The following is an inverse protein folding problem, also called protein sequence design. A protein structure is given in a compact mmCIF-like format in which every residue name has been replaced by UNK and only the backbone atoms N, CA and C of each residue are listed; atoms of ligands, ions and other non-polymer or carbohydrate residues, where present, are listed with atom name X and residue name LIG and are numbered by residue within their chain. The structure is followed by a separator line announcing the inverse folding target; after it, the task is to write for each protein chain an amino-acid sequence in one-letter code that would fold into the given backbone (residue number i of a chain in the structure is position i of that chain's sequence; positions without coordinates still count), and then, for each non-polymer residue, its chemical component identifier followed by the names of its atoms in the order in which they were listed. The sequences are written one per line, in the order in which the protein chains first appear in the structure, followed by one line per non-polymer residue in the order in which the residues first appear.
data_IF_426874321642
#
_entry.id   IF_426874321642
#
_cell.length_a   1.000
_cell.length_b   1.000
_cell.length_c   1.000
_cell.angle_alpha   90.00
_cell.angle_beta   90.00
_cell.angle_gamma   90.00
#
_symmetry.space_group_name_H-M   'P 1'
#
loop_
_entity.id
_entity.type
_entity.pdbx_description
1 polymer ?
#
# COMPACT_ATOMS: atom_id res chain seq x y z
N UNK A 1 -26.92 -28.64 6.67
CA UNK A 1 -26.05 -27.54 6.24
C UNK A 1 -25.18 -27.40 5.05
N UNK A 2 -25.03 -26.60 4.21
CA UNK A 2 -24.09 -25.86 3.01
C UNK A 2 -22.80 -25.57 3.36
N UNK A 3 -22.27 -26.55 3.87
CA UNK A 3 -20.34 -26.08 4.10
C UNK A 3 -20.06 -26.14 2.51
N UNK A 4 -20.32 -23.92 2.16
CA UNK A 4 -19.18 -23.49 0.78
C UNK A 4 -18.06 -24.24 1.66
N UNK A 5 -17.61 -24.79 0.67
CA UNK A 5 -16.07 -24.89 0.66
C UNK A 5 -15.38 -23.99 -0.78
N UNK A 6 -14.80 -22.94 0.76
CA UNK A 6 -14.13 -21.42 -0.42
C UNK A 6 -13.05 -22.26 -0.90
N UNK A 7 -12.59 -22.55 -2.69
CA UNK A 7 -11.54 -22.71 -2.77
C UNK A 7 -10.99 -21.37 -2.61
N UNK A 8 -9.86 -21.51 -1.31
CA UNK A 8 -8.92 -20.36 -1.37
C UNK A 8 -8.14 -20.82 -2.54
N UNK A 9 -8.56 -20.03 -3.67
CA UNK A 9 -7.40 -20.04 -4.82
C UNK A 9 -6.50 -18.71 -5.16
N UNK A 10 -6.68 -17.68 -3.65
CA UNK A 10 -6.07 -16.51 -3.94
C UNK A 10 -5.20 -16.40 -2.58
N UNK A 11 -3.88 -15.75 -2.55
CA UNK A 11 -3.12 -15.62 -1.65
C UNK A 11 -3.35 -14.11 -1.49
N UNK A 12 -3.58 -13.59 -0.05
CA UNK A 12 -3.80 -12.41 0.41
C UNK A 12 -2.21 -11.52 0.64
N UNK A 13 -2.24 -10.24 0.01
CA UNK A 13 -0.79 -9.75 -0.21
C UNK A 13 -0.38 -8.29 0.78
N UNK A 14 -1.63 -7.70 0.97
CA UNK A 14 -2.04 -6.70 1.47
C UNK A 14 -3.26 -6.33 1.84
N UNK A 15 -3.43 -5.69 2.96
CA UNK A 15 -4.96 -4.82 3.21
C UNK A 15 -4.38 -3.82 3.74
N UNK A 16 -5.23 -2.95 2.67
CA UNK A 16 -5.10 -1.14 2.96
C UNK A 16 -6.33 -0.93 3.61
N UNK A 17 -6.82 0.24 4.14
CA UNK A 17 -7.50 0.66 5.01
C UNK A 17 -7.54 2.21 4.71
N UNK A 18 -8.70 3.05 4.45
CA UNK A 18 -8.72 4.08 3.95
C UNK A 18 -9.14 4.95 5.54
N UNK A 19 -7.43 5.70 5.72
CA UNK A 19 -7.39 6.17 7.12
C UNK A 19 -8.97 7.41 6.69
N UNK A 20 -9.35 7.57 8.16
CA UNK A 20 -10.11 8.35 7.89
C UNK A 20 -9.33 10.66 8.56
N UNK A 21 -7.85 10.61 8.83
CA UNK A 21 -7.80 11.47 8.69
C UNK A 21 -7.11 12.27 7.35
N UNK A 22 -7.51 11.77 5.87
CA UNK A 22 -7.50 12.64 4.87
C UNK A 22 -8.53 13.58 5.01
N UNK A 23 -8.94 13.74 5.71
CA UNK A 23 -10.53 14.77 5.62
C UNK A 23 -10.31 15.73 6.87
N UNK A 24 -9.26 15.80 8.14
CA UNK A 24 -9.27 15.99 9.11
C UNK A 24 -9.20 18.07 9.15
N UNK A 25 -8.57 18.73 7.82
CA UNK A 25 -8.61 19.86 7.62
C UNK A 25 -9.67 20.44 7.37
N UNK A 26 -10.52 20.28 7.18
CA UNK A 26 -12.58 20.32 7.93
C UNK A 26 -13.00 20.42 8.49
N UNK A 27 -13.60 21.70 9.35
CA UNK A 27 -14.40 21.83 10.80
C UNK A 27 -15.64 20.49 10.75
N UNK A 28 -15.15 19.35 11.29
CA UNK A 28 -16.24 18.70 12.34
C UNK A 28 -16.15 17.59 12.36
N UNK A 29 -16.05 17.35 13.31
CA UNK A 29 -16.04 15.46 13.92
C UNK A 29 -16.67 14.57 13.15
N UNK A 30 -17.00 14.55 11.90
CA UNK A 30 -17.79 14.18 10.92
C UNK A 30 -16.77 13.23 9.91
N UNK A 31 -16.77 11.80 10.26
CA UNK A 31 -16.38 10.74 9.51
C UNK A 31 -16.36 10.83 8.00
N UNK A 32 -15.41 10.57 7.37
CA UNK A 32 -16.07 10.51 5.70
C UNK A 32 -16.63 9.55 5.85
N UNK A 33 -17.57 9.92 4.39
CA UNK A 33 -17.90 8.64 3.61
C UNK A 33 -17.47 7.44 3.61
N UNK A 34 -16.22 7.93 3.30
CA UNK A 34 -14.95 6.28 2.86
C UNK A 34 -14.48 6.00 3.71
N UNK A 35 -14.54 6.32 5.07
CA UNK A 35 -14.41 5.58 6.33
C UNK A 35 -13.98 4.70 6.58
N UNK A 36 -13.22 3.79 6.65
CA UNK A 36 -13.17 2.06 6.99
C UNK A 36 -13.57 1.11 5.57
N UNK A 37 -13.35 2.17 4.59
CA UNK A 37 -13.41 1.38 2.83
C UNK A 37 -11.53 0.67 3.06
N UNK A 38 -11.92 -1.00 3.18
CA UNK A 38 -11.07 -1.65 3.23
C UNK A 38 -10.59 -2.14 1.64
N UNK A 39 -9.42 -2.18 1.46
CA UNK A 39 -8.99 -2.66 0.12
C UNK A 39 -8.11 -4.16 0.50
N UNK A 40 -8.90 -5.42 -0.38
CA UNK A 40 -7.92 -6.41 0.43
C UNK A 40 -7.53 -6.99 -1.04
N UNK A 41 -6.11 -6.41 -1.11
CA UNK A 41 -4.77 -6.85 -2.51
C UNK A 41 -4.70 -8.48 -2.38
N UNK A 42 -4.88 -9.50 -3.49
CA UNK A 42 -4.62 -10.36 -3.69
C UNK A 42 -4.41 -11.19 -5.30
N UNK A 43 -3.26 -12.24 -5.24
CA UNK A 43 -2.86 -12.80 -6.27
C UNK A 43 -3.55 -14.60 -6.29
N UNK A 44 -3.43 -14.94 -7.33
CA UNK A 44 -3.23 -16.06 -7.43
C UNK A 44 -2.45 -16.63 -8.44
N UNK A 45 -2.11 -17.86 -8.25
CA UNK A 45 -1.06 -18.58 -9.31
C UNK A 45 -1.84 -19.42 -10.52
N UNK A 46 -1.79 -19.16 -11.24
CA UNK A 46 -2.36 -20.10 -12.63
C UNK A 46 -0.91 -21.18 -12.93
N UNK A 47 -1.91 -22.21 -12.74
CA UNK A 47 -0.86 -23.25 -12.99
C UNK A 47 -1.18 -24.02 -14.39
N UNK A 48 -0.24 -23.30 -15.08
CA UNK A 48 -0.60 -23.94 -16.51
C UNK A 48 0.08 -25.38 -16.43
N UNK A 49 -1.07 -26.25 -16.89
CA UNK A 49 -0.59 -27.80 -16.69
C UNK A 49 0.38 -28.75 -17.73
N UNK A 50 0.41 -27.96 -18.60
CA UNK A 50 1.03 -28.11 -19.74
C UNK A 50 2.57 -27.09 -20.54
N UNK A 51 3.41 -26.20 -19.81
CA UNK A 51 4.44 -25.86 -20.62
C UNK A 51 5.11 -25.37 -19.18
N UNK A 52 5.94 -26.84 -19.41
CA UNK A 52 7.35 -26.86 -18.22
C UNK A 52 8.10 -25.51 -18.44
N UNK A 53 7.96 -24.66 -19.31
CA UNK A 53 8.61 -23.37 -19.48
C UNK A 53 8.61 -22.55 -19.40
N UNK A 54 6.67 -21.90 -19.19
CA UNK A 54 6.17 -20.81 -18.88
C UNK A 54 6.10 -19.86 -17.90
N UNK A 55 6.65 -18.58 -18.18
CA UNK A 55 6.79 -17.94 -16.74
C UNK A 55 5.25 -18.12 -15.76
N UNK A 56 5.41 -18.12 -14.83
CA UNK A 56 3.76 -18.35 -14.03
C UNK A 56 3.04 -17.38 -13.97
N UNK A 57 2.26 -16.78 -14.51
CA UNK A 57 0.81 -16.06 -14.84
C UNK A 57 0.41 -15.89 -13.60
N UNK A 58 0.68 -14.62 -13.14
CA UNK A 58 -0.05 -14.08 -11.59
C UNK A 58 -1.42 -13.45 -11.90
N UNK A 59 -2.41 -13.63 -11.75
CA UNK A 59 -3.89 -12.85 -12.06
C UNK A 59 -3.94 -12.27 -10.95
N UNK A 60 -4.44 -10.69 -10.27
CA UNK A 60 -4.62 -10.26 -9.37
C UNK A 60 -5.94 -10.04 -9.18
N UNK A 61 -6.57 -9.34 -8.08
CA UNK A 61 -7.72 -8.79 -7.28
C UNK A 61 -7.43 -7.77 -6.43
N UNK A 62 -8.19 -6.72 -5.98
CA UNK A 62 -8.59 -5.65 -5.13
C UNK A 62 -10.00 -6.43 -5.01
N UNK A 63 -10.28 -6.66 -3.54
CA UNK A 63 -11.71 -6.69 -2.85
C UNK A 63 -11.67 -5.50 -2.27
N UNK A 64 -12.88 -4.74 -2.34
CA UNK A 64 -13.17 -3.67 -1.92
C UNK A 64 -14.43 -3.83 -0.92
N UNK A 65 -13.94 -3.41 0.64
CA UNK A 65 -15.41 -3.66 1.52
C UNK A 65 -15.62 -2.53 2.61
N UNK A 66 -16.57 -1.90 2.94
CA UNK A 66 -16.73 -1.40 3.46
C UNK A 66 -17.40 -2.00 5.15
N UNK A 67 -16.57 -1.15 6.21
CA UNK A 67 -16.70 -1.33 7.59
C UNK A 67 -18.35 -0.67 7.79
N UNK A 68 -19.14 -1.68 8.34
CA UNK A 68 -20.20 -0.60 9.08
C UNK A 68 -20.45 -1.48 10.79
N UNK A 69 -20.88 -0.33 11.42
CA UNK A 69 -20.92 -0.63 12.58
C UNK A 69 -22.63 -1.58 12.75
N UNK A 70 -22.63 -3.12 13.28
CA UNK A 70 -23.93 -3.52 13.54
C UNK A 70 -24.51 -2.92 15.11
N UNK A 71 -25.57 -2.32 14.73
CA UNK A 71 -26.33 -1.65 16.17
C UNK A 71 -27.64 -2.54 16.21
N UNK A 72 -26.49 -3.82 16.84
CA UNK A 72 -27.90 -4.49 17.70
C UNK A 72 -28.27 -4.00 18.99
N UNK A 73 -29.78 -3.26 18.71
CA UNK A 73 -30.00 -2.84 19.64
C UNK A 73 -30.54 -3.64 21.03
N UNK A 74 -29.84 -4.37 21.38
CA UNK A 74 -29.67 -4.77 22.64
C UNK A 74 -29.58 -4.17 23.54
N UNK A 75 -30.50 -3.75 24.51
CA UNK A 75 -30.08 -2.42 25.64
C UNK A 75 -29.19 -3.11 26.97
N UNK A 76 -27.80 -4.03 27.08
CA UNK A 76 -27.47 -4.49 28.00
C UNK A 76 -26.39 -4.55 28.00
N UNK A 77 -25.45 -5.08 26.63
CA UNK A 77 -24.32 -4.91 26.31
C UNK A 77 -23.62 -4.28 25.57
N UNK A 78 -22.62 -2.95 25.34
CA UNK A 78 -22.61 -1.96 24.62
C UNK A 78 -21.22 -2.64 23.87
N UNK A 79 -21.12 -3.81 23.29
CA UNK A 79 -20.08 -4.23 22.20
C UNK A 79 -20.89 -4.08 20.96
N UNK A 80 -19.76 -2.87 20.23
CA UNK A 80 -19.68 -2.44 18.54
C UNK A 80 -18.89 -3.68 18.20
N UNK A 81 -20.21 -4.35 17.25
CA UNK A 81 -19.85 -5.43 16.39
C UNK A 81 -19.82 -4.07 15.10
N UNK A 82 -18.41 -4.96 14.47
CA UNK A 82 -18.60 -4.20 12.88
C UNK A 82 -18.42 -5.53 12.53
N UNK A 83 -18.96 -5.00 11.18
CA UNK A 83 -18.51 -6.20 10.23
C UNK A 83 -17.84 -5.19 8.38
N UNK A 84 -17.62 -6.39 8.32
CA UNK A 84 -16.95 -5.89 6.53
C UNK A 84 -18.06 -6.10 5.84
N UNK A 85 -18.77 -5.21 4.74
CA UNK A 85 -19.32 -5.62 3.66
C UNK A 85 -18.91 -5.23 2.19
N UNK A 86 -19.29 -6.57 1.70
CA UNK A 86 -17.96 -6.69 0.07
C UNK A 86 -19.27 -5.52 -0.74
N UNK A 87 -18.35 -4.36 -1.18
CA UNK A 87 -18.88 -3.57 -2.48
C UNK A 87 -18.84 -4.40 -3.43
N UNK A 88 -17.17 -4.06 -4.05
CA UNK A 88 -16.90 -4.27 -5.74
C UNK A 88 -15.53 -4.82 -5.66
N UNK A 89 -15.00 -5.38 -6.89
CA UNK A 89 -13.73 -6.30 -7.04
C UNK A 89 -12.96 -5.69 -8.09
N UNK A 90 -12.26 -5.30 -7.77
CA UNK A 90 -11.18 -4.58 -9.04
C UNK A 90 -10.14 -5.78 -10.03
N UNK A 91 -10.37 -6.12 -11.35
CA UNK A 91 -9.29 -7.52 -11.77
C UNK A 91 -8.50 -6.82 -12.33
N UNK A 92 -6.95 -7.47 -11.89
CA UNK A 92 -5.37 -6.97 -12.51
C UNK A 92 -5.54 -8.09 -13.34
N UNK A 93 -4.58 -7.65 -14.34
CA UNK A 93 -4.13 -9.19 -15.93
C UNK A 93 -2.66 -9.61 -14.69
N UNK A 94 -2.22 -9.01 -13.27
CA UNK A 94 -0.75 -9.09 -13.08
C UNK A 94 -1.25 -8.96 -11.46
N UNK A 95 -0.74 -10.11 -10.59
CA UNK A 95 -0.52 -10.01 -9.47
C UNK A 95 -0.44 -8.71 -8.52
N UNK A 96 -1.62 -8.46 -7.65
CA UNK A 96 -1.52 -6.81 -6.81
C UNK A 96 -0.68 -7.60 -5.79
N UNK A 97 0.27 -6.53 -5.52
CA UNK A 97 1.41 -6.89 -4.26
C UNK A 97 1.48 -6.00 -2.99
N UNK A 98 0.58 -4.53 -3.68
CA UNK A 98 -0.02 -3.81 -2.34
C UNK A 98 -0.77 -2.68 -2.86
N UNK A 99 -1.95 -2.12 -2.11
CA UNK A 99 -2.48 -0.82 -2.81
C UNK A 99 -2.54 -0.07 -1.52
N UNK A 100 -2.97 1.40 -1.94
CA UNK A 100 -2.47 2.62 -1.26
C UNK A 100 -4.24 3.54 -1.82
N UNK A 101 -4.43 4.19 -1.13
CA UNK A 101 -5.62 4.94 -0.99
C UNK A 101 -5.10 6.67 -1.09
N UNK A 102 -5.29 7.77 -1.91
CA UNK A 102 -5.39 8.96 -1.61
C UNK A 102 -6.33 9.52 -1.90
N UNK A 103 -6.90 10.69 -0.88
CA UNK A 103 -8.06 11.00 -1.83
C UNK A 103 -7.81 12.24 -2.17
N UNK A 104 -7.89 13.00 -3.42
CA UNK A 104 -7.39 13.80 -4.22
C UNK A 104 -8.63 14.63 -5.10
N UNK A 105 -8.71 15.74 -5.20
CA UNK A 105 -9.71 16.61 -6.55
C UNK A 105 -11.00 15.79 -6.23
N UNK A 106 -11.58 15.85 -5.11
CA UNK A 106 -12.68 15.15 -5.20
C UNK A 106 -12.66 13.53 -5.29
N UNK A 107 -12.14 13.12 -5.43
CA UNK A 107 -11.96 11.91 -6.45
C UNK A 107 -10.95 10.68 -5.18
N UNK A 108 -11.55 9.68 -4.72
CA UNK A 108 -11.11 8.55 -4.03
C UNK A 108 -10.30 7.76 -5.03
N UNK A 109 -8.77 7.83 -4.95
CA UNK A 109 -7.46 7.41 -5.85
C UNK A 109 -7.41 5.79 -4.99
N UNK A 110 -6.96 4.80 -6.11
CA UNK A 110 -6.51 3.62 -5.64
C UNK A 110 -5.47 3.43 -6.27
N UNK A 111 -4.44 3.33 -6.10
CA UNK A 111 -3.20 2.96 -6.35
C UNK A 111 -2.43 1.42 -6.28
N UNK A 112 -2.64 0.99 -6.88
CA UNK A 112 -2.54 -0.77 -6.89
C UNK A 112 -0.85 -0.92 -8.17
N UNK A 113 0.22 -1.34 -6.91
CA UNK A 113 1.17 -1.95 -7.42
C UNK A 113 0.99 -3.34 -7.36
N UNK A 114 1.72 -3.90 -9.00
CA UNK A 114 1.31 -5.17 -9.52
C UNK A 114 2.54 -5.39 -9.77
N UNK A 115 3.17 -6.76 -10.14
CA UNK A 115 4.34 -7.09 -10.27
C UNK A 115 4.52 -6.57 -11.68
N UNK A 116 3.89 -6.36 -12.40
CA UNK A 116 4.07 -5.98 -13.70
C UNK A 116 3.99 -4.33 -14.01
N UNK A 117 4.01 -3.34 -12.78
CA UNK A 117 3.56 -2.09 -12.86
C UNK A 117 2.64 -1.01 -12.47
N UNK A 118 2.83 0.02 -11.78
CA UNK A 118 1.79 0.67 -10.87
C UNK A 118 -0.06 0.75 -11.66
N UNK A 119 -0.59 0.58 -10.84
CA UNK A 119 -1.77 0.91 -11.80
C UNK A 119 -3.01 2.25 -10.81
N UNK A 120 -3.49 3.30 -11.11
CA UNK A 120 -3.88 4.19 -10.35
C UNK A 120 -5.37 3.80 -11.17
N UNK A 121 -6.28 4.13 -10.48
CA UNK A 121 -7.73 3.93 -10.62
C UNK A 121 -8.96 4.81 -9.58
N UNK A 122 -9.40 5.44 -10.01
CA UNK A 122 -10.66 5.92 -9.48
C UNK A 122 -11.57 4.76 -8.58
N UNK A 123 -11.85 5.35 -7.89
CA UNK A 123 -12.95 4.00 -6.76
C UNK A 123 -14.21 4.46 -7.52
N UNK A 124 -14.42 5.40 -7.81
CA UNK A 124 -15.89 5.53 -8.60
C UNK A 124 -16.01 5.12 -9.98
N UNK A 125 -15.23 5.59 -10.55
CA UNK A 125 -15.41 5.76 -12.47
C UNK A 125 -14.93 4.24 -12.50
N UNK A 126 -14.02 3.76 -12.08
CA UNK A 126 -13.52 1.96 -12.58
C UNK A 126 -12.76 2.05 -13.32
N UNK A 127 -12.32 3.09 -14.27
CA UNK A 127 -11.18 3.37 -15.03
C UNK A 127 -9.90 2.80 -14.60
N UNK A 128 -8.53 2.12 -15.33
CA UNK A 128 -8.00 2.18 -14.26
C UNK A 128 -6.72 2.15 -15.33
N UNK A 129 -5.70 3.03 -15.46
CA UNK A 129 -4.66 4.07 -16.28
C UNK A 129 -3.79 3.28 -15.50
N UNK A 130 -2.89 2.31 -16.72
CA UNK A 130 -1.87 1.84 -16.16
C UNK A 130 -0.56 2.83 -16.25
N UNK A 131 0.16 3.14 -15.05
CA UNK A 131 1.54 4.44 -14.89
C UNK A 131 2.62 3.14 -15.18
N UNK A 132 2.91 3.29 -16.44
CA UNK A 132 4.34 2.13 -16.57
C UNK A 132 5.35 3.22 -15.79
N UNK A 133 5.79 3.11 -14.82
CA UNK A 133 6.58 4.21 -14.15
C UNK A 133 7.66 3.13 -13.80
N UNK A 134 7.56 1.85 -13.59
CA UNK A 134 8.83 0.61 -13.27
C UNK A 134 9.58 0.72 -14.11
N UNK A 135 11.18 0.75 -14.28
CA UNK A 135 12.08 0.51 -14.53
C UNK A 135 12.51 -1.22 -14.82
N UNK A 136 12.02 -1.91 -13.94
CA UNK A 136 12.05 -3.16 -14.24
C UNK A 136 10.92 -3.54 -13.42
N UNK A 137 9.54 -3.87 -14.36
CA UNK A 137 8.61 -4.57 -14.36
C UNK A 137 8.42 -5.95 -13.25
N UNK A 138 9.08 -6.13 -12.88
CA UNK A 138 9.55 -7.65 -12.16
C UNK A 138 9.55 -7.71 -10.58
N UNK A 139 10.27 -6.29 -10.27
CA UNK A 139 10.48 -6.10 -8.73
C UNK A 139 10.05 -5.45 -7.78
N UNK A 140 9.11 -4.98 -8.12
CA UNK A 140 8.17 -4.26 -7.21
C UNK A 140 7.82 -4.37 -6.60
N UNK A 141 7.55 -3.84 -5.02
CA UNK A 141 7.52 -4.38 -3.64
C UNK A 141 6.46 -3.25 -2.93
N UNK A 142 6.20 -2.08 -2.82
CA UNK A 142 5.91 -1.24 -1.96
C UNK A 142 5.69 -0.05 -3.41
N UNK A 143 4.46 0.59 -2.38
CA UNK A 143 3.68 1.74 -2.92
C UNK A 143 3.18 2.61 -1.69
N UNK A 144 3.40 4.29 -1.53
CA UNK A 144 2.55 5.28 -0.73
C UNK A 144 2.32 6.23 -1.79
N UNK A 145 1.54 7.25 -1.34
CA UNK A 145 1.00 8.54 -1.92
C UNK A 145 1.72 9.44 -1.29
N UNK A 146 1.88 10.54 -1.70
CA UNK A 146 2.08 11.98 -0.71
C UNK A 146 0.29 12.58 -0.20
N UNK A 147 0.33 12.41 0.87
CA UNK A 147 -1.02 12.37 1.26
C UNK A 147 -1.05 14.47 1.57
N UNK A 148 0.32 14.87 1.74
CA UNK A 148 -0.09 16.50 2.37
C UNK A 148 -0.76 17.63 1.46
N UNK A 149 -0.63 17.34 -0.19
CA UNK A 149 -1.11 18.28 -0.70
C UNK A 149 -2.92 17.71 -1.56
N UNK A 150 -3.22 16.23 -1.14
CA UNK A 150 -3.77 15.43 -1.62
C UNK A 150 -4.11 15.81 -3.19
N UNK A 151 -2.71 15.69 -3.58
CA UNK A 151 -2.29 15.54 -5.54
C UNK A 151 -1.68 13.84 -5.80
N UNK A 152 -2.39 13.91 -6.39
CA UNK A 152 -1.76 12.43 -7.24
C UNK A 152 -0.47 12.38 -8.02
N UNK A 153 0.51 13.58 -8.28
CA UNK A 153 1.47 13.84 -8.39
C UNK A 153 2.34 13.06 -7.91
N UNK A 154 2.91 12.96 -6.84
CA UNK A 154 3.86 12.11 -6.02
C UNK A 154 3.60 11.00 -5.56
N UNK A 155 4.21 9.93 -6.24
CA UNK A 155 3.88 8.77 -5.54
C UNK A 155 5.70 8.03 -5.59
N UNK A 156 5.47 7.71 -4.25
CA UNK A 156 7.06 6.38 -4.22
C UNK A 156 6.89 4.75 -4.04
N UNK A 157 7.57 4.28 -5.02
CA UNK A 157 7.51 3.11 -5.49
C UNK A 157 9.25 2.28 -4.96
N UNK A 158 8.87 1.57 -4.27
CA UNK A 158 9.70 0.35 -3.89
C UNK A 158 10.05 -1.03 -4.25
N UNK A 159 11.47 -1.19 -4.55
CA UNK A 159 11.85 -2.48 -5.13
C UNK A 159 12.42 -3.28 -4.53
N UNK A 160 12.37 -4.45 -4.75
CA UNK A 160 12.86 -6.12 -4.61
C UNK A 160 14.38 -6.17 -4.81
N UNK A 161 14.51 -5.53 -5.59
CA UNK A 161 16.20 -5.55 -5.85
C UNK A 161 16.89 -4.06 -4.76
N UNK A 162 16.25 -3.53 -4.09
CA UNK A 162 17.13 -2.37 -3.46
C UNK A 162 16.51 -1.20 -3.62
N UNK A 163 15.92 -0.99 -4.95
CA UNK A 163 15.96 0.74 -5.59
C UNK A 163 14.51 1.23 -5.22
N UNK A 164 14.87 2.04 -5.26
CA UNK A 164 13.59 3.21 -5.21
C UNK A 164 13.42 3.67 -6.50
N UNK A 165 11.93 4.81 -6.80
CA UNK A 165 11.44 5.47 -7.38
C UNK A 165 10.44 6.47 -6.99
N UNK A 166 10.86 7.23 -7.36
CA UNK A 166 10.06 8.60 -7.11
C UNK A 166 9.67 8.99 -8.30
N UNK A 167 7.77 9.35 -8.62
CA UNK A 167 7.05 9.47 -9.47
C UNK A 167 6.51 10.90 -9.04
N UNK A 168 6.59 11.63 -10.16
CA UNK A 168 6.24 13.24 -10.22
C UNK A 168 4.90 13.32 -11.51
N UNK A 169 4.05 14.17 -11.60
CA UNK A 169 2.88 14.10 -12.44
C UNK A 169 2.98 12.81 -13.81
N UNK A 170 3.25 11.85 -12.91
CA UNK A 170 2.91 10.34 -13.87
C UNK A 170 4.16 10.09 -14.35
N UNK A 171 4.68 10.58 -14.26
CA UNK A 171 6.66 10.14 -14.63
C UNK A 171 7.86 10.39 -13.67
N UNK A 172 8.12 8.88 -13.80
CA UNK A 172 9.46 8.41 -13.26
C UNK A 172 10.51 9.94 -12.87
N UNK A 173 10.77 10.66 -11.82
CA UNK A 173 11.76 11.42 -12.03
C UNK A 173 12.75 11.19 -11.00
N UNK A 174 13.27 10.31 -10.05
CA UNK A 174 14.25 10.08 -9.60
C UNK A 174 14.19 8.35 -9.15
N UNK A 175 15.34 8.01 -9.38
CA UNK A 175 15.77 6.38 -9.56
C UNK A 175 17.10 6.67 -8.52
N UNK A 176 17.26 5.44 -7.67
CA UNK A 176 18.21 5.43 -6.69
C UNK A 176 17.79 3.94 -5.70
N UNK A 177 19.23 3.63 -5.85
CA UNK A 177 19.71 2.50 -4.92
C UNK A 177 19.58 2.94 -3.29
N UNK A 178 18.18 2.72 -2.93
CA UNK A 178 17.89 3.01 -1.47
C UNK A 178 18.43 1.97 -0.40
N UNK A 179 18.56 0.83 -0.78
CA UNK A 179 19.01 -0.35 -0.01
C UNK A 179 19.80 -1.62 -0.72
N UNK A 180 21.30 -2.59 -0.16
CA UNK A 180 21.21 -3.48 -0.86
C UNK A 180 20.79 -4.69 -0.78
N UNK A 181 19.51 -4.31 -0.13
CA UNK A 181 18.37 -5.84 -0.11
C UNK A 181 17.22 -5.52 -0.42
N UNK A 182 16.22 -6.21 -0.32
CA UNK A 182 14.40 -6.02 -1.05
C UNK A 182 14.08 -4.52 0.04
N UNK A 183 13.49 -3.96 -0.50
CA UNK A 183 12.38 -2.81 0.16
C UNK A 183 11.27 -3.25 0.27
N UNK A 184 11.19 -3.66 1.37
CA UNK A 184 9.48 -3.86 1.59
C UNK A 184 8.23 -2.89 1.82
N UNK A 185 8.64 -1.63 2.18
CA UNK A 185 7.75 -0.87 2.31
C UNK A 185 8.39 0.60 2.23
N UNK A 186 7.72 1.46 1.88
CA UNK A 186 8.58 2.66 1.62
C UNK A 186 7.09 3.83 1.94
N UNK A 187 7.06 4.78 2.45
CA UNK A 187 6.31 5.95 2.85
C UNK A 187 6.89 7.32 2.79
N UNK A 188 5.74 8.13 2.36
CA UNK A 188 6.09 9.50 2.76
C UNK A 188 6.09 9.82 4.16
N UNK A 189 7.22 11.12 4.31
CA UNK A 189 6.77 11.11 5.81
C UNK A 189 6.24 12.58 5.60
N UNK A 190 5.46 13.04 6.87
CA UNK A 190 5.12 14.51 6.80
C UNK A 190 5.20 15.95 5.73
N UNK A 191 6.53 15.50 4.74
CA UNK A 191 7.19 16.73 4.33
C UNK A 191 7.55 15.88 2.57
N UNK A 192 6.85 16.48 1.95
CA UNK A 192 6.47 15.93 -0.03
C UNK A 192 7.86 15.51 -0.20
N UNK A 193 8.71 15.96 0.35
CA UNK A 193 10.09 15.75 -0.36
C UNK A 193 10.68 14.29 0.60
N UNK A 194 10.37 14.17 1.93
CA UNK A 194 11.00 13.12 3.07
C UNK A 194 10.41 12.02 2.54
N UNK A 195 11.04 10.91 2.65
CA UNK A 195 10.63 9.25 2.21
C UNK A 195 11.47 8.90 3.09
N UNK A 196 10.50 7.11 3.51
CA UNK A 196 10.97 6.28 4.87
C UNK A 196 10.96 5.12 3.82
N UNK A 197 12.05 4.53 4.32
CA UNK A 197 12.18 3.14 3.42
C UNK A 197 12.40 2.22 4.85
N UNK A 198 11.67 0.78 4.69
CA UNK A 198 12.33 -0.32 5.22
C UNK A 198 12.76 -1.91 4.71
N UNK A 199 14.19 -2.09 4.93
CA UNK A 199 14.72 -3.38 3.91
C UNK A 199 14.99 -4.65 4.61
N UNK A 200 14.88 -5.58 4.51
CA UNK A 200 15.67 -6.87 4.42
C UNK A 200 16.99 -6.26 4.94
N UNK A 201 18.34 -5.52 4.74
CA UNK A 201 19.26 -4.88 5.78
C UNK A 201 19.04 -4.57 6.67
N UNK A 202 18.07 -4.96 7.25
CA UNK A 202 17.67 -5.06 8.93
C UNK A 202 17.79 -3.51 9.17
N UNK A 203 17.56 -2.45 8.47
CA UNK A 203 17.87 -1.03 8.66
C UNK A 203 16.50 -0.39 8.01
N UNK A 204 16.00 0.97 8.41
CA UNK A 204 14.92 2.22 7.66
C UNK A 204 15.95 3.02 7.18
N UNK A 205 15.73 3.63 6.47
CA UNK A 205 16.55 4.81 5.88
C UNK A 205 15.15 6.07 5.63
N UNK A 206 15.83 7.42 5.90
CA UNK A 206 15.30 8.35 6.02
C UNK A 206 16.14 8.96 4.52
N UNK A 207 15.07 9.83 3.69
CA UNK A 207 15.86 10.24 2.35
C UNK A 207 14.89 11.51 2.44
N UNK A 208 16.05 12.63 1.99
CA UNK A 208 15.33 14.20 1.88
C UNK A 208 15.65 14.22 0.14
N UNK A 209 14.64 14.32 -0.77
CA UNK A 209 15.24 14.23 -1.68
C UNK A 209 14.89 15.90 -2.80
N UNK A 210 15.10 16.60 -1.70
CA UNK A 210 16.02 17.98 -1.71
C UNK A 210 17.47 18.09 -1.98
N UNK A 211 18.09 16.71 -1.40
CA UNK A 211 19.49 16.66 -1.22
C UNK A 211 20.09 15.69 -1.91
N UNK A 212 20.76 15.81 -2.60
CA UNK A 212 21.49 14.37 -3.73
C UNK A 212 22.21 13.32 -2.92
N UNK A 213 22.26 13.95 -1.45
CA UNK A 213 23.34 12.44 -1.03
C UNK A 213 22.64 12.34 0.58
N UNK A 214 21.48 12.99 0.91
CA UNK A 214 21.04 12.49 2.18
C UNK A 214 20.08 11.33 2.90
N UNK A 215 20.43 10.19 2.86
CA UNK A 215 20.36 8.78 3.44
C UNK A 215 20.49 9.14 4.77
N UNK A 216 19.38 9.48 5.71
CA UNK A 216 19.71 9.70 7.38
C UNK A 216 19.87 7.68 7.20
N UNK A 217 20.70 7.00 7.38
CA UNK A 217 20.40 5.79 7.77
C UNK A 217 20.46 5.51 9.48
N UNK A 218 19.53 5.01 10.13
CA UNK A 218 19.35 4.72 11.48
C UNK A 218 19.44 3.20 11.83
N UNK A 219 20.88 2.93 12.19
CA UNK A 219 21.62 1.71 12.33
C UNK A 219 21.28 0.98 13.01
N UNK A 220 20.37 0.68 14.60
CA UNK A 220 20.32 -0.04 15.32
C UNK A 220 18.89 -0.13 16.08
N UNK A 221 17.67 -0.10 15.44
CA UNK A 221 16.66 -0.99 16.17
C UNK A 221 16.33 -2.40 15.94
N UNK A 222 16.09 -2.78 14.40
CA UNK A 222 15.80 -4.00 14.25
C UNK A 222 17.17 -5.02 14.21
N UNK A 223 16.38 -6.44 14.79
CA UNK A 223 17.51 -7.68 14.58
C UNK A 223 17.34 -8.65 13.21
N UNK A 224 16.25 -8.26 12.03
CA UNK A 224 16.11 -9.27 11.55
C UNK A 224 15.36 -7.46 10.51
N UNK A 225 14.94 -8.29 9.18
CA UNK A 225 14.26 -7.27 8.01
C UNK A 225 13.04 -6.27 8.67
N UNK A 226 13.20 -4.79 8.36
CA UNK A 226 12.09 -3.91 8.33
C UNK A 226 10.59 -4.54 7.39
N UNK A 227 9.80 -5.20 7.91
CA UNK A 227 9.20 -5.15 6.81
C UNK A 227 7.92 -3.97 6.72
N UNK A 228 7.96 -3.01 6.99
CA UNK A 228 6.60 -1.93 7.36
C UNK A 228 7.39 -0.92 7.86
N UNK A 229 6.95 0.39 7.41
CA UNK A 229 7.46 2.02 7.69
C UNK A 229 5.99 2.57 7.78
N UNK A 230 5.79 3.36 8.01
CA UNK A 230 4.90 4.22 8.15
C UNK A 230 4.74 5.38 8.92
N UNK A 231 4.39 6.82 8.46
CA UNK A 231 4.39 7.91 9.18
C UNK A 231 3.41 8.37 9.62
N UNK A 232 3.00 8.56 10.53
CA UNK A 232 2.01 9.70 10.97
C UNK A 232 2.47 11.07 10.48
N UNK A 233 1.80 12.05 9.87
CA UNK A 233 2.26 13.57 9.79
C UNK A 233 1.33 14.13 10.95
N UNK A 234 1.17 13.71 11.41
CA UNK A 234 0.33 14.60 12.25
C UNK A 234 1.37 14.72 14.03
N UNK A 235 1.50 13.38 14.31
CA UNK A 235 2.45 13.12 15.22
C UNK A 235 4.13 13.66 15.08
N UNK A 236 4.00 13.25 13.82
CA UNK A 236 5.74 13.21 13.31
C UNK A 236 6.15 11.97 13.59
N UNK A 237 5.72 10.66 14.31
CA UNK A 237 6.25 9.49 14.29
C UNK A 237 6.05 8.33 13.20
N UNK A 238 7.41 7.84 13.04
CA UNK A 238 7.48 7.10 12.18
C UNK A 238 7.42 5.38 13.04
N UNK A 239 6.43 4.68 12.74
CA UNK A 239 6.56 3.38 13.10
C UNK A 239 7.01 2.36 12.18
N UNK A 240 7.44 1.35 12.47
CA UNK A 240 8.47 0.16 12.01
C UNK A 240 8.35 -1.31 12.61
N UNK A 241 7.88 -2.03 11.35
CA UNK A 241 7.99 -3.47 11.91
C UNK A 241 9.31 -4.29 11.11
N UNK A 242 9.48 -5.29 12.60
CA UNK A 242 10.46 -6.62 11.50
C UNK A 242 10.02 -7.86 12.16
N UNK A 243 10.51 -8.65 11.53
CA UNK A 243 10.18 -9.97 11.54
C UNK A 243 10.52 -10.68 12.85
N UNK A 244 11.79 -9.73 13.59
CA UNK A 244 12.54 -9.91 15.09
C UNK A 244 11.54 -9.72 16.02
N UNK A 245 12.31 -10.63 17.12
CA UNK A 245 11.61 -9.80 18.18
C UNK A 245 12.45 -8.41 18.82
N UNK A 246 11.71 -7.59 19.20
CA UNK A 246 11.99 -6.36 19.75
C UNK A 246 13.00 -6.35 20.61
N UNK A 247 14.34 -6.39 20.40
CA UNK A 247 14.80 -5.75 21.36
C UNK A 247 14.58 -4.84 22.99
N UNK A 248 13.69 -5.38 23.88
CA UNK A 248 13.64 -4.50 24.63
C UNK A 248 14.73 -3.59 25.34
#
# INVERSE_FOLDING_TARGET
MIEKKYNLKYCCDDICVFPSITLSNYCDYKLSEHFGLTAISTYQLKTNKEEHNSEQKKKGKVYLYRLVENTNNNQLERESDYALIYEKNINYHSGVLQSSYLFANDNLMLGSICVNGLYLSNVRDGNYDKIVATKDEKNNSGLSFDTLENKVDKICVSFSNGDMSFISDGNPVNFWKAHEYHVWSCAFAGDENIITTGSDDCSFKIWDMRSKNCSQKNNRSHSQGVTVVKFESLSKTLYTGSYGKNKK
#
